data_IF_619691951342
#
_entry.id   IF_619691951342
#
_cell.length_a   1.000
_cell.length_b   1.000
_cell.length_c   1.000
_cell.angle_alpha   90.00
_cell.angle_beta   90.00
_cell.angle_gamma   90.00
#
_symmetry.space_group_name_H-M   'P 1'
#
loop_
_entity.id
_entity.type
_entity.pdbx_description
1 polymer ?
#
# COMPACT_ATOMS: atom_id res chain seq x y z
N UNK A 1 14.17 9.97 2.59
CA UNK A 1 12.69 9.81 2.83
C UNK A 1 11.92 9.04 3.97
N UNK A 2 11.19 9.77 4.48
CA UNK A 2 10.77 9.24 5.53
C UNK A 2 10.03 7.80 6.02
N UNK A 3 10.62 7.50 6.45
CA UNK A 3 9.57 6.50 6.99
C UNK A 3 8.43 6.97 7.64
N UNK A 4 8.32 7.26 8.45
CA UNK A 4 6.35 7.83 8.60
C UNK A 4 5.52 8.20 7.76
N UNK A 5 5.80 8.74 6.82
CA UNK A 5 5.13 9.07 5.22
C UNK A 5 4.93 7.89 4.35
N UNK A 6 5.67 7.05 4.80
CA UNK A 6 5.56 5.62 4.41
C UNK A 6 4.29 5.08 4.85
N UNK A 7 4.61 4.66 6.68
CA UNK A 7 3.41 4.64 7.05
C UNK A 7 2.16 4.91 7.11
N UNK A 8 2.40 6.33 7.12
CA UNK A 8 1.39 7.12 6.92
C UNK A 8 0.45 7.28 5.42
N UNK A 9 0.67 7.01 4.58
CA UNK A 9 0.24 7.03 3.33
C UNK A 9 -0.53 5.30 3.52
N UNK A 10 0.04 4.37 3.98
CA UNK A 10 -0.62 3.47 3.89
C UNK A 10 -1.61 2.80 5.01
N UNK A 11 -2.09 3.86 5.86
CA UNK A 11 -3.11 3.65 7.09
C UNK A 11 -4.07 3.81 6.30
N UNK A 12 -4.57 4.54 5.87
CA UNK A 12 -5.15 5.11 5.20
C UNK A 12 -6.57 3.74 4.35
N UNK A 13 -7.40 2.89 4.25
CA UNK A 13 -8.24 2.25 3.49
C UNK A 13 -8.53 2.58 1.76
N UNK A 14 -8.78 3.77 1.60
CA UNK A 14 -8.61 4.33 0.35
C UNK A 14 -7.69 4.41 -0.09
N UNK A 15 -6.35 4.29 0.45
CA UNK A 15 -5.41 4.66 -0.03
C UNK A 15 -4.41 4.01 -0.13
N UNK A 16 -4.66 2.52 -0.25
CA UNK A 16 -4.44 1.49 0.15
C UNK A 16 -4.78 0.66 -1.01
N UNK A 17 -6.47 1.21 -1.71
CA UNK A 17 -7.76 0.77 -2.43
C UNK A 17 -6.68 1.27 -3.31
N UNK A 18 -6.56 2.64 -4.11
CA UNK A 18 -5.70 3.02 -4.77
C UNK A 18 -4.40 2.42 -5.25
N UNK A 19 -3.47 1.94 -4.20
CA UNK A 19 -2.34 1.29 -4.89
C UNK A 19 -2.94 0.47 -5.50
N UNK A 20 -3.81 -0.78 -4.95
CA UNK A 20 -4.22 -1.78 -5.40
C UNK A 20 -5.18 -1.58 -7.12
N UNK A 21 -5.39 -0.88 -7.47
CA UNK A 21 -5.92 -0.36 -8.45
C UNK A 21 -4.56 0.11 -9.32
N UNK A 22 -4.03 0.97 -8.97
CA UNK A 22 -2.35 1.35 -10.03
C UNK A 22 -1.34 0.07 -9.91
N UNK A 23 -1.80 -0.70 -8.86
CA UNK A 23 -0.80 -2.27 -9.34
C UNK A 23 -1.07 -2.34 -10.92
N UNK A 24 -2.40 -2.40 -11.49
CA UNK A 24 -2.85 -2.88 -13.08
C UNK A 24 -2.29 -1.65 -13.85
N UNK A 25 -1.61 -1.07 -13.53
CA UNK A 25 -1.36 0.14 -14.76
C UNK A 25 -1.56 1.60 -14.12
N UNK A 26 -0.81 2.17 -14.74
CA UNK A 26 -1.08 3.98 -14.88
C UNK A 26 -2.65 3.92 -15.37
N UNK A 27 -3.07 5.15 -14.48
CA UNK A 27 -4.39 5.48 -14.14
C UNK A 27 -3.99 6.93 -14.15
N UNK A 28 -5.29 7.86 -15.08
CA UNK A 28 -5.33 9.61 -15.27
C UNK A 28 -6.65 9.88 -13.74
N UNK A 29 -6.21 11.32 -13.32
CA UNK A 29 -6.98 11.52 -12.44
C UNK A 29 -8.48 11.20 -12.41
N UNK A 30 -9.06 11.28 -13.54
CA UNK A 30 -10.35 11.63 -13.59
C UNK A 30 -10.34 9.76 -13.86
N UNK A 31 -9.88 8.66 -14.12
CA UNK A 31 -9.78 7.34 -14.02
C UNK A 31 -10.67 6.76 -12.89
N UNK A 32 -9.21 7.85 -11.89
CA UNK A 32 -9.48 7.29 -10.11
C UNK A 32 -10.66 7.99 -9.49
N UNK A 33 -10.84 8.85 -9.85
CA UNK A 33 -12.01 9.50 -9.17
C UNK A 33 -13.30 8.97 -9.45
N UNK A 34 -13.66 8.39 -10.62
CA UNK A 34 -14.37 7.87 -11.35
C UNK A 34 -14.68 6.52 -10.29
N UNK A 35 -13.68 5.84 -9.94
CA UNK A 35 -14.50 4.57 -8.63
C UNK A 35 -14.28 4.94 -7.53
N UNK A 36 -15.02 6.01 -7.05
CA UNK A 36 -14.52 6.27 -5.64
C UNK A 36 -16.22 7.15 -5.67
N UNK A 37 -16.92 7.33 -4.51
CA UNK A 37 -17.87 8.20 -4.10
C UNK A 37 -17.31 9.21 -3.15
N UNK A 38 -16.24 10.08 -3.38
CA UNK A 38 -15.65 11.36 -3.36
C UNK A 38 -15.83 12.15 -4.15
N UNK A 39 -15.47 13.66 -3.52
CA UNK A 39 -15.16 14.49 -3.92
C UNK A 39 -13.92 14.63 -5.00
N UNK A 40 -13.46 15.68 -5.51
CA UNK A 40 -12.10 15.27 -7.18
C UNK A 40 -11.44 15.89 -5.51
N UNK A 41 -11.21 16.88 -5.04
CA UNK A 41 -10.52 17.27 -4.06
C UNK A 41 -9.76 16.01 -3.22
N UNK A 42 -11.35 15.40 -2.06
CA UNK A 42 -10.87 14.53 -1.70
C UNK A 42 -9.82 13.27 -2.03
N UNK A 43 -10.14 13.01 -3.08
CA UNK A 43 -9.30 11.85 -4.46
C UNK A 43 -7.57 12.36 -4.56
N UNK A 44 -8.02 13.77 -4.38
CA UNK A 44 -6.35 14.86 -4.54
C UNK A 44 -5.21 14.45 -3.72
N UNK A 45 -6.15 14.91 -2.70
CA UNK A 45 -5.77 15.06 -1.22
C UNK A 45 -5.18 13.48 -0.67
N UNK A 46 -5.88 12.33 -0.81
CA UNK A 46 -5.06 11.01 -0.77
C UNK A 46 -3.76 10.82 -1.66
N UNK A 47 -4.02 11.01 -3.09
CA UNK A 47 -3.12 11.12 -3.92
C UNK A 47 -1.61 11.88 -3.58
N UNK A 48 -1.90 12.86 -2.88
CA UNK A 48 -0.83 13.83 -2.54
C UNK A 48 -0.17 13.12 -0.94
N UNK A 49 -0.65 12.29 -0.53
CA UNK A 49 -0.13 11.46 0.42
C UNK A 49 0.57 10.86 0.26
N UNK A 50 0.00 9.87 -1.08
CA UNK A 50 0.72 8.48 -1.29
C UNK A 50 2.03 9.20 -2.18
N UNK A 51 2.11 10.25 -2.99
CA UNK A 51 3.01 10.61 -3.72
C UNK A 51 4.31 11.38 -2.42
N UNK A 52 3.79 11.70 -1.44
CA UNK A 52 4.81 12.36 -0.39
C UNK A 52 5.20 11.15 0.13
N UNK A 53 4.65 9.87 0.40
CA UNK A 53 5.37 8.69 0.76
C UNK A 53 5.80 7.76 -0.15
N UNK A 54 6.06 8.35 -1.52
CA UNK A 54 7.00 7.66 -2.69
C UNK A 54 6.46 6.53 -2.89
N UNK A 55 5.19 6.43 -2.77
CA UNK A 55 4.27 5.22 -3.32
C UNK A 55 3.46 5.42 -4.51
N UNK A 56 3.64 6.51 -5.08
CA UNK A 56 2.74 6.82 -6.69
C UNK A 56 4.10 7.55 -7.07
N UNK A 57 4.13 7.13 -8.33
CA UNK A 57 4.78 8.59 -9.28
C UNK A 57 3.53 9.81 -10.20
N UNK A 58 3.75 11.12 -10.17
CA UNK A 58 2.96 11.50 -10.91
C UNK A 58 3.47 12.06 -11.92
N UNK A 59 3.18 11.80 -13.52
CA UNK A 59 3.65 12.63 -14.83
C UNK A 59 2.24 13.15 -15.12
N UNK A 60 2.58 14.43 -16.39
CA UNK A 60 2.20 14.81 -16.98
C UNK A 60 2.06 14.25 -18.05
N UNK A 61 0.77 14.33 -18.99
CA UNK A 61 0.79 13.90 -20.25
C UNK A 61 -0.35 14.37 -21.12
N UNK A 62 -0.43 15.18 -22.27
CA UNK A 62 -0.68 16.41 -22.41
C UNK A 62 -1.77 17.36 -21.40
N UNK A 63 -2.76 17.48 -21.46
CA UNK A 63 -4.21 18.40 -20.07
C UNK A 63 -3.99 17.03 -19.08
N UNK A 64 -3.56 15.94 -19.03
CA UNK A 64 -3.42 14.70 -18.10
C UNK A 64 -2.83 14.36 -17.00
N UNK A 65 -2.67 14.28 -16.07
CA UNK A 65 -1.64 13.53 -14.61
C UNK A 65 -1.82 12.40 -14.54
N UNK A 66 -1.19 11.37 -14.91
CA UNK A 66 -1.01 10.33 -14.78
C UNK A 66 -0.44 9.45 -13.34
N UNK A 67 -0.96 8.56 -12.79
CA UNK A 67 -0.48 8.23 -11.30
C UNK A 67 0.15 6.81 -11.66
N UNK A 68 1.19 6.58 -11.13
CA UNK A 68 1.88 4.81 -11.19
C UNK A 68 2.18 4.77 -9.98
N UNK A 69 2.17 3.54 -9.76
CA UNK A 69 2.67 2.66 -8.59
C UNK A 69 4.17 2.87 -8.74
N UNK A 70 4.70 3.08 -7.26
CA UNK A 70 6.38 2.96 -7.15
C UNK A 70 6.11 2.25 -5.83
N UNK A 71 6.39 0.82 -5.99
CA UNK A 71 6.40 -0.23 -5.28
C UNK A 71 7.74 -0.29 -4.37
N UNK A 72 8.55 0.31 -4.82
CA UNK A 72 10.31 0.49 -3.88
C UNK A 72 9.92 1.13 -2.71
N UNK A 73 9.07 2.25 -2.24
CA UNK A 73 9.01 2.45 -1.03
C UNK A 73 8.38 1.50 0.00
N UNK A 74 7.45 0.27 -0.76
CA UNK A 74 6.72 -0.58 0.28
C UNK A 74 7.70 -1.59 0.96
N UNK A 75 9.14 -1.49 0.13
CA UNK A 75 10.21 -2.08 1.01
C UNK A 75 10.69 -1.67 2.34
N UNK A 76 10.33 -0.59 2.83
CA UNK A 76 10.31 0.00 4.21
C UNK A 76 9.30 -1.07 4.82
N UNK A 77 8.43 -0.79 4.26
CA UNK A 77 7.29 -2.03 5.15
C UNK A 77 7.28 -3.08 5.28
N UNK A 78 7.98 -3.49 3.85
CA UNK A 78 8.35 -5.31 3.90
C UNK A 78 9.29 -5.29 5.15
N UNK A 79 10.15 -4.81 4.95
CA UNK A 79 11.60 -4.47 6.23
C UNK A 79 11.11 -5.13 7.47
N UNK A 80 10.10 -3.82 7.64
CA UNK A 80 9.33 -3.78 9.00
C UNK A 80 8.51 -4.78 9.55
N UNK A 81 7.81 -5.71 8.52
CA UNK A 81 7.02 -6.64 8.74
C UNK A 81 7.45 -7.54 9.09
N UNK A 82 8.75 -7.75 8.08
CA UNK A 82 10.15 -9.55 8.33
C UNK A 82 10.54 -9.24 9.69
N UNK A 83 10.81 -8.19 10.44
CA UNK A 83 11.14 -8.39 11.60
C UNK A 83 10.43 -9.00 12.51
N UNK A 84 8.65 -9.30 12.00
CA UNK A 84 8.09 -9.91 13.06
C UNK A 84 8.21 -11.72 12.68
N UNK A 85 8.35 -11.65 11.28
CA UNK A 85 8.33 -13.28 10.57
C UNK A 85 9.10 -14.36 11.79
N UNK A 86 10.16 -13.99 12.64
CA UNK A 86 10.86 -14.72 13.23
C UNK A 86 9.56 -15.48 14.43
N UNK A 87 8.80 -13.96 15.00
CA UNK A 87 7.74 -14.89 16.11
C UNK A 87 6.26 -15.99 15.50
N UNK A 88 6.39 -15.42 14.05
CA UNK A 88 5.06 -16.22 13.44
C UNK A 88 5.81 -17.49 13.21
N UNK A 89 7.07 -17.76 12.90
CA UNK A 89 7.58 -18.87 12.44
C UNK A 89 7.48 -19.94 13.79
N UNK A 90 7.89 -19.17 15.36
CA UNK A 90 7.83 -20.00 16.15
C UNK A 90 5.98 -20.18 16.39
N UNK A 91 5.43 -19.43 16.03
CA UNK A 91 3.87 -19.75 16.91
C UNK A 91 3.34 -21.06 16.02
N UNK A 92 3.76 -20.84 14.70
CA UNK A 92 3.43 -21.72 13.97
C UNK A 92 3.98 -23.50 14.33
N UNK A 93 5.58 -23.15 14.73
CA UNK A 93 5.61 -24.57 15.26
C UNK A 93 5.62 -24.95 16.23
N UNK A 94 5.24 -24.17 17.18
CA UNK A 94 4.22 -24.58 18.36
C UNK A 94 2.93 -25.02 18.12
N UNK A 95 2.29 -24.14 17.38
CA UNK A 95 0.40 -24.83 16.62
C UNK A 95 1.18 -26.16 16.06
N UNK A 96 1.72 -26.91 15.36
CA UNK A 96 1.97 -27.83 15.09
C UNK A 96 2.62 -29.01 16.04
N UNK A 97 3.62 -28.46 16.72
CA UNK A 97 3.50 -29.41 18.38
C UNK A 97 2.28 -29.95 18.64
N UNK A 98 1.89 -29.11 18.68
CA UNK A 98 0.12 -29.13 20.00
C UNK A 98 -0.65 -30.11 18.93
N UNK A 99 -0.73 -29.75 17.76
CA UNK A 99 -1.45 -30.98 16.86
C UNK A 99 -1.11 -32.13 16.97
N UNK A 100 0.52 -32.13 16.46
CA UNK A 100 0.65 -33.41 16.53
C UNK A 100 0.55 -34.61 17.79
N UNK A 101 1.06 -33.94 18.92
CA UNK A 101 0.60 -34.55 20.34
C UNK A 101 -0.67 -34.88 20.61
N UNK A 102 -1.96 -33.91 20.21
CA UNK A 102 -3.26 -34.68 19.88
C UNK A 102 -3.43 -35.49 19.69
N UNK A 103 -2.66 -35.83 18.36
CA UNK A 103 -3.23 -37.23 17.47
C UNK A 103 -2.80 -37.98 18.30
N UNK A 104 -2.28 -38.22 19.28
CA UNK A 104 -2.11 -39.36 19.93
C UNK A 104 -3.26 -40.10 20.88
#
# INVERSE_FOLDING_TARGET
MSEQLVFRAIADPTRRSIMAMLSGGERSLNDITAQYEMTRPAVTKHLKILEQGGLIRVRAQGRQRLHALQPGALKTVSDWVSFFDQFWDEKLANLKQTVEMDDD
#
